data_IF_738102160692
#
_entry.id   IF_738102160692
#
_cell.length_a   1.000
_cell.length_b   1.000
_cell.length_c   1.000
_cell.angle_alpha   90.00
_cell.angle_beta   90.00
_cell.angle_gamma   90.00
#
_symmetry.space_group_name_H-M   'P 1'
#
loop_
_entity.id
_entity.type
_entity.pdbx_description
1 polymer ?
#
# COMPACT_ATOMS: atom_id res chain seq x y z
N UNK A 1 40.34 2.87 -5.34
CA UNK A 1 39.06 3.36 -4.68
C UNK A 1 38.82 3.07 -3.68
N UNK A 2 38.77 3.73 -2.54
CA UNK A 2 38.25 3.10 -1.51
C UNK A 2 36.86 2.71 -1.34
N UNK A 3 36.11 1.61 -1.19
CA UNK A 3 35.02 1.44 -1.00
C UNK A 3 34.33 2.72 -0.46
N UNK A 4 33.34 2.98 -0.73
CA UNK A 4 32.43 3.89 -0.12
C UNK A 4 31.47 3.05 0.94
N UNK A 5 31.85 2.83 2.14
CA UNK A 5 30.90 1.86 2.42
C UNK A 5 29.92 2.56 3.54
N UNK A 6 28.74 2.13 3.25
CA UNK A 6 27.66 1.03 3.80
C UNK A 6 27.59 2.53 5.43
N UNK A 7 26.75 3.54 5.37
CA UNK A 7 26.67 4.13 5.89
C UNK A 7 24.87 3.40 6.15
N UNK A 8 24.54 2.46 6.93
CA UNK A 8 23.53 2.37 7.30
C UNK A 8 22.96 3.12 8.60
N UNK A 9 21.92 3.98 8.49
CA UNK A 9 21.50 4.26 9.81
C UNK A 9 19.91 3.98 10.19
N UNK A 10 19.85 4.50 11.45
CA UNK A 10 18.51 4.24 12.16
C UNK A 10 18.30 5.17 13.00
N UNK A 11 17.35 6.12 12.76
CA UNK A 11 17.30 7.64 13.61
C UNK A 11 15.70 7.77 13.65
N UNK A 12 15.26 7.64 15.20
CA UNK A 12 14.23 8.15 15.17
C UNK A 12 14.31 10.04 15.95
N UNK A 13 13.51 10.48 15.15
CA UNK A 13 13.25 12.17 15.08
C UNK A 13 11.96 12.33 14.85
N UNK A 14 11.64 13.60 15.69
CA UNK A 14 10.32 14.81 15.50
C UNK A 14 10.55 15.50 14.32
N UNK A 15 10.50 14.69 13.14
CA UNK A 15 10.76 15.59 11.61
C UNK A 15 9.41 16.00 11.03
N UNK A 16 8.82 15.21 9.91
CA UNK A 16 7.84 15.89 9.17
C UNK A 16 6.90 16.25 10.35
N UNK A 17 6.14 17.27 9.74
CA UNK A 17 5.31 18.05 10.78
C UNK A 17 5.06 17.82 11.97
N UNK A 18 5.99 17.47 12.94
CA UNK A 18 6.15 17.75 14.38
C UNK A 18 5.90 16.07 14.83
N UNK A 19 6.27 14.99 14.33
CA UNK A 19 5.59 13.81 14.21
C UNK A 19 6.77 13.09 14.39
N UNK A 20 6.27 11.60 15.72
CA UNK A 20 7.66 11.05 16.48
C UNK A 20 7.46 10.01 14.77
N UNK A 21 8.78 9.51 14.10
CA UNK A 21 9.32 9.01 13.19
C UNK A 21 10.45 8.00 13.17
N UNK A 22 10.61 6.99 12.69
CA UNK A 22 11.71 6.16 12.41
C UNK A 22 12.77 6.49 10.58
N UNK A 23 14.02 6.59 11.11
CA UNK A 23 14.32 6.70 9.43
C UNK A 23 15.43 5.64 9.29
N UNK A 24 14.76 5.00 8.47
CA UNK A 24 16.32 3.92 7.97
C UNK A 24 16.68 3.84 6.32
N UNK A 25 18.00 4.27 6.29
CA UNK A 25 18.54 4.51 5.64
C UNK A 25 20.42 3.96 5.15
N UNK A 26 20.22 3.45 4.55
CA UNK A 26 21.67 2.82 3.55
C UNK A 26 22.07 2.82 2.56
N UNK A 27 22.74 2.66 1.79
CA UNK A 27 23.36 2.75 0.25
C UNK A 27 22.24 3.13 -0.88
N UNK A 28 21.38 1.86 -0.67
CA UNK A 28 19.94 2.17 -1.85
C UNK A 28 18.70 2.56 -1.70
N UNK A 29 18.58 2.71 -0.60
CA UNK A 29 16.89 3.43 -0.43
C UNK A 29 17.01 3.95 1.74
N UNK A 30 16.21 4.91 1.16
CA UNK A 30 15.60 5.76 2.40
C UNK A 30 14.18 5.52 2.84
N UNK A 31 13.61 5.20 4.21
CA UNK A 31 12.58 5.07 4.20
C UNK A 31 12.24 5.79 5.51
N UNK A 32 11.34 6.29 5.21
CA UNK A 32 10.17 7.11 6.80
C UNK A 32 9.21 6.37 7.48
N UNK A 33 9.10 5.58 8.43
CA UNK A 33 8.12 5.28 9.36
C UNK A 33 7.52 6.48 10.44
N UNK A 34 6.00 6.67 10.14
CA UNK A 34 5.97 7.02 11.03
C UNK A 34 4.93 6.38 12.18
N UNK A 35 5.21 6.94 13.36
CA UNK A 35 3.51 6.49 14.16
C UNK A 35 2.49 6.54 13.87
N UNK A 36 2.10 7.49 13.36
CA UNK A 36 1.16 7.65 12.95
C UNK A 36 0.32 6.81 12.02
N UNK A 37 -0.51 6.01 12.03
CA UNK A 37 -0.82 4.71 11.33
C UNK A 37 -0.17 4.27 10.77
N UNK A 38 1.14 3.63 11.15
CA UNK A 38 2.32 3.11 10.64
C UNK A 38 2.42 3.23 9.22
N UNK A 39 2.40 4.57 8.72
CA UNK A 39 2.65 5.48 7.42
C UNK A 39 4.10 5.50 7.07
N UNK A 40 4.37 5.22 6.10
CA UNK A 40 5.08 4.88 5.20
C UNK A 40 5.61 6.70 4.26
N UNK A 41 5.89 7.70 4.81
CA UNK A 41 5.32 8.44 4.19
C UNK A 41 6.56 9.21 2.94
N UNK A 42 7.82 8.45 3.06
CA UNK A 42 9.09 8.81 2.78
C UNK A 42 9.15 7.24 2.28
N UNK A 43 9.51 7.29 0.84
CA UNK A 43 10.30 5.84 0.04
C UNK A 43 11.30 6.53 -0.89
N UNK A 44 12.29 6.47 -1.10
CA UNK A 44 13.35 7.17 -1.62
C UNK A 44 14.41 6.97 -2.08
N UNK A 45 15.40 6.57 -3.80
CA UNK A 45 15.90 5.89 -4.02
C UNK A 45 17.51 6.65 -3.50
N UNK A 46 18.52 6.38 -2.84
CA UNK A 46 19.65 6.70 -2.64
C UNK A 46 20.44 6.71 -3.42
N UNK A 47 20.18 6.00 -4.39
CA UNK A 47 21.17 5.66 -5.99
C UNK A 47 20.66 6.76 -7.07
N UNK A 48 19.24 7.28 -6.89
CA UNK A 48 18.88 8.36 -7.62
C UNK A 48 19.37 9.75 -6.47
N UNK A 49 20.59 10.47 -7.79
CA UNK A 49 21.16 11.66 -7.18
C UNK A 49 19.42 12.68 -6.95
N UNK A 50 18.78 12.64 -7.47
CA UNK A 50 17.45 13.55 -7.20
C UNK A 50 16.54 12.99 -6.08
N UNK A 51 16.98 12.05 -5.40
CA UNK A 51 16.56 11.27 -4.15
C UNK A 51 14.87 11.27 -3.97
N UNK A 52 14.46 11.36 -5.40
CA UNK A 52 12.68 11.24 -5.56
C UNK A 52 12.01 10.50 -4.45
N UNK A 53 11.21 11.37 -3.76
CA UNK A 53 10.25 10.61 -3.05
C UNK A 53 9.48 9.91 -3.46
N UNK A 54 8.60 8.52 -3.80
CA UNK A 54 7.94 7.67 -4.44
C UNK A 54 6.02 7.84 -4.05
N UNK A 55 6.48 8.08 -2.72
CA UNK A 55 5.34 8.27 -1.56
C UNK A 55 4.96 9.77 -2.12
N UNK A 56 3.14 9.10 -1.93
CA UNK A 56 2.18 10.57 -2.26
C UNK A 56 2.10 11.51 -1.03
N UNK A 57 2.72 12.58 -0.47
CA UNK A 57 2.71 13.62 0.24
C UNK A 57 1.35 14.99 -0.16
N UNK A 58 0.05 14.83 0.68
CA UNK A 58 -1.12 15.46 0.46
C UNK A 58 -1.11 17.02 0.89
N UNK A 59 -1.23 17.94 -0.58
CA UNK A 59 -0.92 19.27 0.54
C UNK A 59 -2.11 19.43 1.31
N UNK A 60 -2.81 18.70 1.92
CA UNK A 60 -3.84 19.06 3.01
C UNK A 60 -3.48 18.51 4.50
N UNK A 61 -2.48 17.46 4.33
CA UNK A 61 -2.13 17.14 5.73
C UNK A 61 -1.48 17.85 6.46
N UNK A 62 -2.31 17.69 7.50
CA UNK A 62 -1.84 18.14 8.55
C UNK A 62 -0.52 18.58 9.47
N UNK A 63 0.10 19.61 9.71
CA UNK A 63 1.59 20.11 9.84
C UNK A 63 1.16 20.10 11.61
N UNK A 64 0.25 19.60 12.60
CA UNK A 64 0.19 19.53 14.23
C UNK A 64 0.13 18.49 14.11
N UNK A 65 0.77 18.14 15.65
CA UNK A 65 0.82 16.90 16.52
C UNK A 65 -0.50 16.84 16.97
N UNK A 66 -1.26 17.66 17.29
CA UNK A 66 -2.25 17.94 18.00
C UNK A 66 -3.40 16.64 17.80
N UNK A 67 -3.97 15.79 17.97
CA UNK A 67 -4.68 14.44 18.05
C UNK A 67 -6.21 15.23 16.89
N UNK A 68 -6.19 14.13 15.79
CA UNK A 68 -7.53 14.74 15.45
C UNK A 68 -8.46 15.01 16.12
N UNK A 69 -9.45 15.83 16.27
CA UNK A 69 -10.65 16.90 16.98
C UNK A 69 -11.45 16.73 15.95
N UNK A 70 -12.62 16.39 16.02
CA UNK A 70 -13.81 16.05 14.91
C UNK A 70 -14.57 17.32 14.77
N UNK A 71 -14.76 18.18 16.27
CA UNK A 71 -15.48 19.15 16.28
C UNK A 71 -14.31 20.37 15.99
N UNK A 72 -13.22 20.23 15.83
CA UNK A 72 -12.03 21.14 15.61
C UNK A 72 -12.15 21.36 13.70
N UNK A 73 -11.35 20.05 13.16
CA UNK A 73 -11.08 19.79 12.29
C UNK A 73 -12.10 18.93 11.43
N UNK A 74 -12.98 18.52 11.85
CA UNK A 74 -14.32 17.30 10.90
C UNK A 74 -14.69 17.96 9.31
N UNK A 75 -14.83 19.50 9.51
CA UNK A 75 -15.66 20.49 8.82
C UNK A 75 -14.68 20.39 7.21
N UNK A 76 -12.93 20.21 7.43
CA UNK A 76 -11.99 20.38 6.21
C UNK A 76 -12.09 18.66 6.34
N UNK A 77 -11.09 17.96 6.91
CA UNK A 77 -10.91 16.64 7.16
C UNK A 77 -11.66 15.69 6.75
N UNK A 78 -12.77 15.88 6.98
CA UNK A 78 -14.17 14.44 7.82
C UNK A 78 -13.66 13.54 8.13
N UNK A 79 -12.33 13.01 8.50
CA UNK A 79 -11.84 12.12 9.27
C UNK A 79 -10.50 11.84 9.85
N UNK A 80 -10.40 11.42 10.86
CA UNK A 80 -8.66 11.17 11.38
C UNK A 80 -7.62 10.38 10.21
N UNK A 81 -7.73 9.72 9.52
CA UNK A 81 -7.48 9.17 8.43
C UNK A 81 -6.92 10.27 7.76
N UNK A 82 -7.64 10.90 6.62
CA UNK A 82 -7.40 12.37 6.07
C UNK A 82 -6.61 13.13 6.70
N UNK A 83 -6.92 13.89 7.88
CA UNK A 83 -5.77 14.52 8.87
C UNK A 83 -4.05 14.26 8.75
N UNK A 84 -4.03 13.09 8.84
CA UNK A 84 -2.90 12.37 8.60
C UNK A 84 -2.34 11.37 7.56
N UNK A 85 -2.89 11.38 6.38
CA UNK A 85 -2.35 10.65 5.74
C UNK A 85 -0.93 10.76 5.13
N UNK A 86 -0.42 9.82 4.59
CA UNK A 86 0.72 9.72 3.53
C UNK A 86 1.21 8.48 3.21
N UNK A 87 1.95 9.16 2.47
CA UNK A 87 2.08 7.74 1.45
C UNK A 87 1.62 6.20 1.31
N UNK A 88 2.40 5.18 2.07
CA UNK A 88 1.90 3.93 2.31
C UNK A 88 0.90 3.83 3.73
N UNK A 89 0.59 2.45 3.72
CA UNK A 89 -0.23 2.39 5.45
C UNK A 89 -0.57 0.70 5.27
N UNK A 90 -0.46 -0.09 6.12
CA UNK A 90 -1.84 -0.88 6.47
C UNK A 90 -2.66 -0.49 6.60
N UNK A 91 -3.84 -1.16 6.20
CA UNK A 91 -5.40 -1.39 6.44
C UNK A 91 -5.95 -2.67 7.48
N UNK A 92 -6.04 -2.55 8.44
CA UNK A 92 -6.58 -3.53 9.25
C UNK A 92 -7.38 -3.34 10.41
N UNK A 93 -8.56 -3.93 10.97
CA UNK A 93 -9.25 -4.82 10.03
C UNK A 93 -10.49 -4.72 8.75
N UNK A 94 -9.77 -3.39 8.62
CA UNK A 94 -10.83 -2.77 7.80
C UNK A 94 -10.40 -2.24 5.75
N UNK A 95 -11.07 -2.53 5.41
CA UNK A 95 -10.56 -1.91 3.98
C UNK A 95 -11.78 -1.27 3.18
N UNK A 96 -11.61 -0.16 3.14
CA UNK A 96 -12.90 1.07 2.54
C UNK A 96 -13.32 2.10 3.75
N UNK A 97 -14.52 3.06 3.44
CA UNK A 97 -14.99 3.81 4.05
C UNK A 97 -15.43 3.19 5.75
N UNK A 98 -15.42 4.19 7.25
CA UNK A 98 -15.95 3.92 7.97
C UNK A 98 -17.44 3.07 8.43
N UNK A 99 -17.47 2.33 9.02
CA UNK A 99 -18.66 2.40 9.71
C UNK A 99 -18.82 1.45 11.01
N UNK A 100 -20.48 0.91 11.06
CA UNK A 100 -20.06 0.33 12.60
C UNK A 100 -20.43 -1.29 11.84
N UNK A 101 -19.37 -2.45 12.11
CA UNK A 101 -19.42 -3.61 12.43
C UNK A 101 -19.89 -4.17 13.75
N UNK A 102 -21.15 -5.34 13.36
CA UNK A 102 -21.34 -6.01 14.68
C UNK A 102 -21.29 -5.19 16.33
N UNK A 103 -21.61 -3.95 16.17
CA UNK A 103 -21.40 -2.89 17.16
C UNK A 103 -20.05 -2.55 17.49
N UNK A 104 -18.68 -2.68 16.91
CA UNK A 104 -17.64 -2.03 16.57
C UNK A 104 -17.21 -0.74 15.45
N UNK A 105 -16.93 0.11 16.07
CA UNK A 105 -16.20 1.12 15.32
C UNK A 105 -15.24 1.17 14.03
N UNK A 106 -15.46 0.80 13.29
CA UNK A 106 -14.16 0.51 12.28
C UNK A 106 -14.04 1.76 11.38
N UNK A 107 -13.09 2.70 11.68
CA UNK A 107 -13.09 3.47 11.31
C UNK A 107 -12.13 3.56 9.45
N UNK A 108 -12.34 4.30 8.71
CA UNK A 108 -11.87 4.47 7.12
C UNK A 108 -10.35 3.68 7.01
N UNK A 109 -10.21 2.62 6.59
CA UNK A 109 -8.95 1.73 6.80
C UNK A 109 -8.57 1.21 7.77
N UNK A 110 -9.66 0.95 8.66
CA UNK A 110 -9.25 0.31 9.86
C UNK A 110 -8.40 0.90 10.84
N UNK A 111 -8.14 0.42 11.97
CA UNK A 111 -7.10 0.87 13.11
C UNK A 111 -5.48 1.22 12.96
N UNK A 112 -4.76 -0.03 11.73
CA UNK A 112 -3.91 0.01 11.54
C UNK A 112 -3.02 1.32 10.87
N UNK A 113 -4.50 1.82 10.01
CA UNK A 113 -4.03 3.45 9.97
C UNK A 113 -4.63 4.89 10.33
N UNK A 114 -5.29 4.22 11.08
CA UNK A 114 -5.49 5.39 12.19
C UNK A 114 -4.76 5.87 13.72
N UNK A 115 -5.15 4.61 14.18
CA UNK A 115 -4.67 5.01 15.69
C UNK A 115 -2.54 4.98 15.30
N UNK A 116 -1.88 5.78 16.94
CA UNK A 116 -0.76 5.84 16.93
C UNK A 116 0.08 4.52 17.46
N UNK A 117 0.76 3.97 16.63
CA UNK A 117 1.46 2.70 16.48
C UNK A 117 2.72 2.79 17.85
N UNK A 118 3.19 1.98 19.21
CA UNK A 118 3.81 2.18 19.93
C UNK A 118 4.77 1.80 19.40
N UNK A 119 5.94 2.93 18.84
CA UNK A 119 7.47 2.31 19.00
C UNK A 119 7.67 1.04 19.38
N UNK A 120 8.51 0.07 20.01
CA UNK A 120 8.90 -0.54 20.81
C UNK A 120 10.65 -0.28 20.88
N UNK A 121 11.32 -0.48 19.42
CA UNK A 121 12.83 -0.61 19.22
C UNK A 121 12.69 -0.21 17.74
N UNK A 122 14.18 -0.19 17.51
CA UNK A 122 15.08 -0.31 16.45
C UNK A 122 16.56 -0.74 16.49
N UNK A 123 17.02 -1.09 15.02
CA UNK A 123 18.27 -1.28 15.08
C UNK A 123 18.88 -1.75 13.98
N UNK A 124 20.28 -1.94 14.01
CA UNK A 124 20.73 -2.57 12.90
C UNK A 124 21.04 -4.44 13.12
N UNK A 125 20.66 -5.28 12.53
CA UNK A 125 21.08 -6.57 12.64
C UNK A 125 22.17 -7.36 12.53
N UNK A 126 22.62 -7.86 13.81
CA UNK A 126 24.14 -8.09 13.58
C UNK A 126 24.28 -8.98 12.49
N UNK A 127 23.67 -10.14 12.02
CA UNK A 127 23.48 -11.20 10.97
C UNK A 127 23.93 -10.37 9.39
N UNK A 128 22.58 -9.53 9.15
CA UNK A 128 22.57 -9.64 7.98
C UNK A 128 23.02 -7.72 7.56
N UNK A 129 23.04 -7.61 8.34
CA UNK A 129 23.55 -5.61 8.77
C UNK A 129 22.49 -5.09 8.26
N UNK A 130 20.95 -5.32 8.60
CA UNK A 130 19.76 -4.20 8.23
C UNK A 130 19.43 -3.37 8.93
N UNK A 131 18.81 -2.64 8.67
CA UNK A 131 17.58 -2.13 9.11
C UNK A 131 16.43 -1.91 9.46
N UNK A 132 16.41 -2.35 11.17
CA UNK A 132 14.78 -2.55 11.20
C UNK A 132 14.42 -1.26 11.98
N UNK A 133 13.04 -1.08 12.27
CA UNK A 133 11.78 -0.46 13.50
C UNK A 133 10.89 -1.35 13.68
N UNK A 134 10.71 -1.98 14.91
CA UNK A 134 9.74 -2.13 15.21
C UNK A 134 8.45 -1.55 16.41
N UNK A 135 7.31 -1.99 15.81
CA UNK A 135 5.96 -1.24 16.50
C UNK A 135 5.10 -2.24 16.45
N UNK A 136 4.26 -2.00 17.27
CA UNK A 136 2.68 -2.65 18.34
C UNK A 136 1.58 -1.76 18.10
N UNK A 137 0.75 -2.59 18.34
CA UNK A 137 -0.97 -1.41 18.64
C UNK A 137 -1.96 -2.42 19.12
N UNK A 138 -2.45 -2.29 20.04
CA UNK A 138 -3.65 -3.24 20.51
C UNK A 138 -5.11 -2.59 19.86
N UNK A 139 -6.15 -3.45 19.18
CA UNK A 139 -7.21 -3.21 19.42
C UNK A 139 -7.99 -2.14 20.16
N UNK A 140 -8.61 -1.00 19.78
CA UNK A 140 -9.48 -0.30 20.96
C UNK A 140 -11.01 -1.17 21.75
N UNK A 141 -11.01 -1.87 20.75
CA UNK A 141 -12.54 -2.67 21.26
C UNK A 141 -12.08 -4.14 21.35
N UNK A 142 -12.91 -4.46 22.82
CA UNK A 142 -12.48 -5.78 23.14
C UNK A 142 -13.68 -7.08 23.26
N UNK A 143 -14.15 -6.50 21.79
CA UNK A 143 -15.03 -7.43 21.34
C UNK A 143 -14.23 -7.95 20.26
N UNK A 144 -13.23 -7.30 19.86
CA UNK A 144 -12.41 -8.03 18.69
C UNK A 144 -10.84 -7.53 19.10
N UNK A 145 -10.56 -8.31 19.72
CA UNK A 145 -9.25 -8.18 20.42
C UNK A 145 -8.12 -8.24 19.73
N UNK A 146 -7.84 -7.86 18.67
CA UNK A 146 -6.26 -7.98 18.29
C UNK A 146 -5.57 -7.59 18.42
N UNK A 147 -4.08 -8.05 18.06
CA UNK A 147 -3.12 -7.21 18.53
C UNK A 147 -2.26 -7.39 16.99
N UNK A 148 -1.82 -6.38 17.29
CA UNK A 148 -0.65 -5.90 15.99
C UNK A 148 1.12 -6.00 16.51
N UNK A 149 1.52 -6.26 15.14
CA UNK A 149 3.12 -6.19 15.62
C UNK A 149 3.73 -5.91 13.82
N UNK A 150 4.44 -4.71 13.76
CA UNK A 150 4.58 -4.55 12.98
C UNK A 150 6.29 -3.91 12.58
N UNK A 151 7.10 -4.67 11.53
CA UNK A 151 8.72 -4.84 11.43
C UNK A 151 9.02 -4.02 10.37
N UNK A 152 9.42 -2.78 10.03
CA UNK A 152 9.95 -2.30 9.23
C UNK A 152 11.42 -2.52 8.82
N UNK A 153 11.62 -2.98 7.35
CA UNK A 153 13.32 -3.59 7.39
C UNK A 153 13.73 -3.19 6.27
N UNK A 154 15.07 -2.67 5.55
CA UNK A 154 15.70 -2.49 4.76
C UNK A 154 17.27 -3.09 4.97
N UNK A 155 17.24 -3.87 3.86
CA UNK A 155 18.75 -4.92 3.45
C UNK A 155 19.90 -4.00 2.66
N UNK A 156 20.80 -4.13 3.29
CA UNK A 156 22.10 -3.77 2.27
C UNK A 156 21.77 -3.98 1.01
N UNK A 157 22.14 -3.25 -0.02
CA UNK A 157 22.09 -3.69 -1.48
C UNK A 157 20.47 -3.87 -2.18
N UNK A 158 19.47 -3.66 -1.19
CA UNK A 158 18.20 -4.00 -1.48
C UNK A 158 17.62 -2.51 -2.02
N UNK A 159 17.07 -2.64 -3.05
CA UNK A 159 16.09 -1.19 -3.30
C UNK A 159 14.74 -1.93 -2.38
N UNK A 160 14.53 -2.01 -1.55
CA UNK A 160 13.26 -2.75 -1.16
C UNK A 160 13.12 -2.40 0.24
N UNK A 161 12.39 -1.54 0.65
CA UNK A 161 11.23 -1.35 1.94
C UNK A 161 10.87 -3.22 2.30
N UNK A 162 10.90 -3.76 2.95
CA UNK A 162 10.08 -4.98 3.66
C UNK A 162 9.28 -4.33 4.81
N UNK A 163 8.02 -5.17 5.17
CA UNK A 163 7.44 -5.24 6.10
C UNK A 163 6.52 -6.80 6.72
N UNK A 164 7.17 -6.72 7.68
CA UNK A 164 6.45 -8.00 8.53
C UNK A 164 4.79 -7.20 9.16
N UNK A 165 3.92 -7.88 8.88
CA UNK A 165 2.76 -7.49 10.15
C UNK A 165 2.10 -8.58 10.71
N UNK A 166 2.13 -8.91 11.78
CA UNK A 166 1.77 -9.93 12.66
C UNK A 166 0.49 -9.41 13.00
N UNK A 167 -0.58 -10.14 12.97
CA UNK A 167 -2.28 -9.72 13.23
C UNK A 167 -2.35 -11.03 14.15
N UNK A 168 -2.56 -10.77 15.48
CA UNK A 168 -3.19 -12.20 16.72
C UNK A 168 -4.61 -11.99 17.35
N UNK A 169 -5.37 -12.58 17.08
CA UNK A 169 -6.41 -13.01 17.66
C UNK A 169 -5.94 -13.49 18.90
N UNK A 170 -6.93 -12.45 20.21
CA UNK A 170 -6.67 -12.89 21.43
C UNK A 170 -7.92 -13.29 22.09
N UNK A 171 -8.74 -13.47 21.50
CA UNK A 171 -10.33 -14.13 21.87
C UNK A 171 -10.40 -15.58 21.56
N UNK A 172 -11.34 -15.61 22.19
CA UNK A 172 -12.39 -17.28 22.07
C UNK A 172 -12.91 -17.79 20.65
N UNK A 173 -13.01 -16.87 19.85
CA UNK A 173 -13.50 -16.95 18.22
C UNK A 173 -12.90 -16.60 17.15
N UNK A 174 -13.65 -17.12 16.09
CA UNK A 174 -12.74 -16.82 14.84
C UNK A 174 -13.36 -14.95 14.40
N UNK A 175 -12.60 -14.25 14.06
CA UNK A 175 -12.17 -13.01 13.73
C UNK A 175 -12.40 -12.87 12.17
N UNK A 176 -13.23 -12.76 11.34
CA UNK A 176 -13.02 -12.04 10.38
C UNK A 176 -12.63 -10.80 10.03
N UNK A 177 -11.77 -10.58 8.94
CA UNK A 177 -11.06 -9.32 8.60
C UNK A 177 -10.63 -9.08 7.23
N UNK A 178 -10.75 -7.97 6.82
CA UNK A 178 -9.95 -7.06 5.98
C UNK A 178 -8.63 -6.81 5.83
N UNK A 179 -7.65 -7.05 5.15
CA UNK A 179 -6.21 -6.83 5.14
C UNK A 179 -6.11 -5.83 3.56
N UNK A 180 -4.83 -5.06 4.33
CA UNK A 180 -4.65 -4.51 3.01
C UNK A 180 -3.60 -3.83 2.93
N UNK A 181 -2.64 -3.31 1.99
CA UNK A 181 -1.41 -2.79 2.15
C UNK A 181 -1.75 -1.43 0.89
N UNK A 182 -2.03 -0.14 1.74
CA UNK A 182 -2.75 1.20 0.71
C UNK A 182 -1.13 1.51 0.34
N UNK A 183 -0.81 1.38 -0.60
CA UNK A 183 0.38 2.35 -1.55
C UNK A 183 -0.72 3.22 -2.48
N UNK A 184 0.22 4.47 -1.81
CA UNK A 184 -0.04 5.63 -2.80
C UNK A 184 1.07 6.30 -3.20
N UNK A 185 1.28 6.14 -4.69
CA UNK A 185 2.73 6.92 -4.98
C UNK A 185 2.08 8.67 -5.71
N UNK A 186 2.68 9.33 -5.90
CA UNK A 186 2.26 10.75 -5.93
C UNK A 186 3.85 11.70 -6.87
N UNK A 187 3.92 12.97 -7.25
CA UNK A 187 4.28 13.49 -7.59
C UNK A 187 5.69 14.04 -6.54
N UNK A 188 7.09 13.77 -6.73
CA UNK A 188 7.25 14.12 -8.66
C UNK A 188 7.90 12.80 -9.15
N UNK A 189 7.87 11.63 -8.24
CA UNK A 189 7.58 10.18 -9.42
C UNK A 189 6.44 10.31 -10.11
N UNK A 190 4.93 10.25 -9.91
CA UNK A 190 4.15 9.77 -10.46
C UNK A 190 4.27 11.34 -11.67
N UNK A 191 3.81 10.40 -12.80
CA UNK A 191 4.09 11.45 -14.01
C UNK A 191 2.93 11.09 -15.27
N UNK A 192 2.19 12.26 -16.04
CA UNK A 192 1.59 11.54 -17.02
C UNK A 192 2.20 10.89 -18.01
N UNK A 193 1.94 9.58 -19.14
CA UNK A 193 2.81 8.51 -19.11
C UNK A 193 3.54 8.02 -18.13
N UNK A 194 3.50 7.80 -17.07
CA UNK A 194 3.20 6.62 -16.22
C UNK A 194 2.74 4.97 -16.52
N UNK A 195 3.52 3.88 -17.01
CA UNK A 195 2.61 2.52 -17.18
C UNK A 195 2.78 1.87 -15.30
N UNK A 196 1.23 1.63 -15.93
CA UNK A 196 0.96 0.52 -14.56
C UNK A 196 0.43 -0.77 -14.91
N UNK A 197 0.82 -1.63 -14.48
CA UNK A 197 0.95 -2.89 -14.02
C UNK A 197 0.31 -3.83 -12.99
N UNK A 198 -0.08 -5.21 -12.81
CA UNK A 198 -0.16 -6.22 -11.87
C UNK A 198 -0.37 -7.51 -12.54
N UNK A 199 -0.46 -8.37 -11.29
CA UNK A 199 -0.51 -9.75 -11.42
C UNK A 199 -1.80 -10.50 -11.98
N UNK A 200 -3.02 -9.46 -11.55
CA UNK A 200 -4.17 -10.11 -11.88
C UNK A 200 -4.62 -9.49 -13.80
N UNK A 201 -5.07 -10.83 -14.05
CA UNK A 201 -5.90 -10.92 -15.10
C UNK A 201 -6.72 -11.05 -15.88
N UNK A 202 -7.69 -10.48 -14.46
CA UNK A 202 -9.56 -10.08 -15.08
C UNK A 202 -9.52 -9.46 -14.06
N UNK A 203 -9.60 -8.37 -14.25
CA UNK A 203 -10.36 -6.77 -13.61
C UNK A 203 -11.96 -6.54 -13.11
N UNK A 204 -12.32 -5.96 -12.85
CA UNK A 204 -13.44 -5.57 -12.36
C UNK A 204 -13.70 -3.85 -11.53
N UNK A 205 -14.40 -2.82 -12.27
CA UNK A 205 -15.00 -1.90 -11.81
C UNK A 205 -15.95 -2.32 -10.59
N UNK A 206 -16.05 -0.92 -9.71
CA UNK A 206 -17.02 -1.48 -8.43
C UNK A 206 -18.67 -1.41 -8.80
N UNK A 207 -19.85 -2.06 -8.20
CA UNK A 207 -20.95 -1.88 -7.98
C UNK A 207 -21.55 -0.59 -8.09
N UNK A 208 -22.51 -0.35 -8.82
CA UNK A 208 -23.66 0.76 -8.50
C UNK A 208 -23.58 1.00 -7.08
N UNK A 209 -23.88 2.07 -6.52
CA UNK A 209 -24.38 2.32 -5.16
C UNK A 209 -23.01 3.00 -4.07
N UNK A 210 -21.82 3.13 -4.51
CA UNK A 210 -20.73 3.41 -3.69
C UNK A 210 -20.08 4.71 -3.60
N UNK A 211 -19.00 4.69 -3.69
CA UNK A 211 -18.06 6.04 -3.66
C UNK A 211 -17.59 6.97 -5.04
N UNK A 212 -17.82 5.57 -5.82
CA UNK A 212 -17.15 6.00 -6.91
C UNK A 212 -18.21 6.67 -7.99
N UNK A 213 -20.40 6.68 -7.75
CA UNK A 213 -21.02 6.68 -8.63
C UNK A 213 -20.97 8.12 -9.63
N UNK A 214 -19.96 9.43 -8.75
CA UNK A 214 -20.35 10.43 -9.53
C UNK A 214 -19.27 11.12 -9.88
N UNK A 215 -18.53 10.54 -9.73
CA UNK A 215 -16.69 11.41 -9.91
C UNK A 215 -15.98 10.15 -11.18
N UNK A 216 -16.61 8.52 -11.56
CA UNK A 216 -15.94 7.60 -12.66
C UNK A 216 -16.20 8.36 -13.85
N UNK A 217 -15.45 7.95 -14.79
CA UNK A 217 -15.83 7.69 -16.19
C UNK A 217 -16.22 5.91 -16.46
N UNK A 218 -15.44 5.31 -15.69
CA UNK A 218 -15.80 3.85 -15.75
C UNK A 218 -16.99 3.25 -15.78
N UNK A 219 -17.91 2.38 -16.69
CA UNK A 219 -18.73 1.33 -16.50
C UNK A 219 -19.01 0.88 -15.38
N UNK A 220 -19.44 1.15 -14.25
CA UNK A 220 -19.50 0.23 -13.16
C UNK A 220 -20.19 -0.79 -12.96
N UNK A 221 -20.08 -2.21 -12.02
CA UNK A 221 -20.06 -3.34 -12.23
C UNK A 221 -19.61 -3.60 -13.72
N UNK A 222 -18.66 -3.35 -14.07
CA UNK A 222 -18.20 -4.29 -15.69
C UNK A 222 -17.04 -4.94 -15.39
N UNK A 223 -16.78 -6.05 -16.00
CA UNK A 223 -15.67 -7.11 -15.97
C UNK A 223 -15.18 -6.57 -17.16
N UNK A 224 -13.56 -6.74 -17.46
CA UNK A 224 -12.76 -6.54 -18.27
C UNK A 224 -11.28 -7.33 -18.16
N UNK A 225 -10.65 -8.03 -19.51
CA UNK A 225 -9.27 -8.36 -18.72
C UNK A 225 -8.04 -8.09 -19.00
N UNK A 226 -8.34 -6.37 -19.22
CA UNK A 226 -6.61 -5.87 -19.73
C UNK A 226 -6.66 -4.91 -19.50
N UNK A 227 -6.09 -3.82 -18.64
CA UNK A 227 -6.17 -2.23 -18.16
C UNK A 227 -6.28 -1.48 -19.54
N UNK A 228 -5.93 -1.67 -20.76
CA UNK A 228 -5.86 -0.93 -21.83
C UNK A 228 -7.55 -1.26 -22.60
N UNK A 229 -7.98 -1.68 -21.99
CA UNK A 229 -9.59 -2.16 -22.56
C UNK A 229 -10.32 -1.92 -21.22
N UNK A 230 -10.45 -0.93 -20.43
CA UNK A 230 -11.33 -0.70 -19.39
C UNK A 230 -13.09 0.04 -19.90
N UNK A 231 -13.68 -0.52 -19.91
CA UNK A 231 -15.07 0.02 -20.17
C UNK A 231 -15.41 1.50 -19.75
N UNK A 232 -15.99 2.37 -20.66
CA UNK A 232 -16.22 3.28 -19.94
C UNK A 232 -18.23 3.74 -20.24
N UNK A 233 -18.74 4.27 -18.89
CA UNK A 233 -19.84 4.28 -18.70
C UNK A 233 -20.52 5.21 -19.71
N UNK A 234 -20.32 5.70 -20.63
CA UNK A 234 -20.38 6.19 -21.94
C UNK A 234 -20.27 5.55 -23.19
N UNK A 235 -20.14 4.11 -22.59
CA UNK A 235 -19.75 3.52 -23.90
C UNK A 235 -18.27 3.51 -24.57
N UNK A 236 -17.52 2.21 -25.11
CA UNK A 236 -16.31 2.61 -25.51
C UNK A 236 -15.41 1.52 -24.34
N UNK A 237 -14.50 2.27 -25.02
CA UNK A 237 -13.05 1.39 -23.87
C UNK A 237 -12.18 2.55 -23.59
N UNK A 238 -11.15 2.71 -22.88
CA UNK A 238 -10.36 3.54 -22.39
C UNK A 238 -8.94 2.74 -22.14
N UNK A 239 -7.62 3.13 -22.61
CA UNK A 239 -6.63 2.48 -21.79
C UNK A 239 -6.30 3.54 -20.42
N UNK A 240 -6.38 2.24 -18.78
CA UNK A 240 -6.08 3.23 -18.07
C UNK A 240 -4.95 2.20 -17.46
N UNK A 241 -3.94 1.57 -18.14
CA UNK A 241 -2.25 1.06 -17.81
C UNK A 241 -1.35 2.32 -17.81
N UNK A 242 -2.15 3.17 -18.37
CA UNK A 242 -1.28 4.53 -18.62
C UNK A 242 -1.56 5.51 -17.66
N UNK A 243 -0.94 6.61 -16.65
CA UNK A 243 -1.24 7.13 -15.90
C UNK A 243 -1.70 8.55 -17.10
N UNK A 244 -3.01 8.90 -16.80
CA UNK A 244 -3.24 10.52 -17.87
C UNK A 244 -2.43 11.94 -17.33
N UNK A 245 -2.86 12.85 -17.99
CA UNK A 245 -2.88 14.22 -17.51
C UNK A 245 -3.95 14.38 -16.10
N UNK A 246 -3.71 15.44 -15.60
CA UNK A 246 -4.99 15.47 -14.43
C UNK A 246 -5.91 16.42 -15.14
N UNK A 247 -7.17 15.58 -15.23
CA UNK A 247 -8.29 15.74 -16.24
C UNK A 247 -9.66 15.80 -15.00
N UNK A 248 -9.84 15.62 -13.82
CA UNK A 248 -11.01 15.93 -12.83
C UNK A 248 -12.02 14.88 -13.00
N UNK A 249 -11.36 13.26 -12.28
CA UNK A 249 -12.00 12.26 -12.13
C UNK A 249 -11.06 11.13 -11.07
N UNK A 250 -12.22 10.42 -10.79
CA UNK A 250 -11.51 9.88 -9.49
C UNK A 250 -12.34 8.31 -10.17
N UNK A 251 -11.71 6.68 -10.59
CA UNK A 251 -11.50 6.06 -10.86
C UNK A 251 -11.11 4.88 -9.78
N UNK A 252 -12.14 3.77 -10.12
CA UNK A 252 -11.56 2.47 -9.46
C UNK A 252 -11.86 1.30 -10.34
N UNK A 253 -10.57 0.41 -10.24
CA UNK A 253 -10.51 -1.01 -10.66
C UNK A 253 -9.66 -2.15 -9.81
N UNK A 254 -10.66 -3.44 -9.54
CA UNK A 254 -10.31 -4.46 -8.82
C UNK A 254 -9.49 -5.65 -9.69
N UNK A 255 -8.61 -5.82 -9.68
CA UNK A 255 -8.15 -6.98 -9.89
C UNK A 255 -7.97 -8.67 -9.32
N UNK A 256 -8.19 -9.46 -10.10
CA UNK A 256 -8.14 -11.14 -9.14
C UNK A 256 -6.50 -11.39 -9.18
N UNK A 257 -5.62 -11.68 -8.04
CA UNK A 257 -4.58 -12.26 -8.38
C UNK A 257 -5.06 -13.32 -8.92
N UNK A 258 -3.90 -14.11 -9.83
CA UNK A 258 -4.13 -15.79 -10.11
C UNK A 258 -4.25 -16.76 -8.99
N UNK A 259 -4.87 -17.57 -8.60
CA UNK A 259 -4.76 -18.72 -7.41
C UNK A 259 -3.28 -19.71 -7.70
N UNK A 260 -3.11 -19.56 -8.86
CA UNK A 260 -1.93 -20.12 -9.75
C UNK A 260 -0.02 -19.60 -9.38
N UNK A 261 -0.49 -17.85 -9.02
CA UNK A 261 0.58 -17.31 -8.59
C UNK A 261 1.36 -17.42 -7.34
N UNK A 262 2.60 -18.13 -7.54
CA UNK A 262 3.53 -17.82 -6.25
C UNK A 262 4.18 -16.51 -5.97
N UNK A 263 3.66 -15.23 -6.63
CA UNK A 263 4.15 -14.00 -5.95
C UNK A 263 2.69 -13.41 -7.22
N UNK A 264 2.39 -12.23 -5.55
CA UNK A 264 1.10 -11.26 -5.97
C UNK A 264 1.89 -10.21 -6.32
N UNK A 265 2.11 -8.87 -7.06
CA UNK A 265 2.61 -7.43 -7.55
C UNK A 265 1.74 -6.90 -8.13
N UNK A 266 1.79 -5.31 -7.84
CA UNK A 266 1.59 -4.20 -8.63
C UNK A 266 2.78 -3.58 -9.13
N UNK A 267 2.96 -2.82 -10.19
CA UNK A 267 4.06 -2.04 -10.60
C UNK A 267 3.72 -0.80 -11.25
N UNK A 268 4.25 0.22 -10.93
CA UNK A 268 4.41 1.55 -11.44
C UNK A 268 5.90 1.98 -12.06
N UNK A 269 6.21 2.06 -13.75
CA UNK A 269 7.17 2.39 -14.44
C UNK A 269 7.26 3.80 -15.06
N UNK A 270 7.94 4.33 -14.08
CA UNK A 270 8.05 5.94 -14.64
C UNK A 270 9.18 5.90 -16.09
N UNK A 271 9.02 6.30 -16.86
CA UNK A 271 10.04 6.00 -18.23
C UNK A 271 10.62 7.02 -18.69
N UNK A 272 10.28 8.38 -17.82
CA UNK A 272 11.74 9.59 -18.17
C UNK A 272 11.98 9.50 -17.33
N UNK A 273 11.95 9.39 -15.62
CA UNK A 273 12.54 9.11 -14.90
C UNK A 273 13.60 7.65 -14.77
N UNK A 274 13.01 7.40 -15.41
CA UNK A 274 13.88 5.95 -15.12
C UNK A 274 13.83 5.03 -13.96
N UNK A 275 12.69 4.89 -13.64
CA UNK A 275 12.19 4.34 -12.01
C UNK A 275 11.33 3.83 -12.08
N UNK A 276 11.71 2.68 -11.30
CA UNK A 276 10.56 1.33 -10.86
C UNK A 276 9.77 1.57 -9.67
N UNK A 277 8.70 1.61 -9.93
CA UNK A 277 8.10 0.82 -8.49
C UNK A 277 7.60 0.15 -8.57
N UNK A 278 7.77 -1.03 -7.77
CA UNK A 278 7.23 -2.38 -7.64
C UNK A 278 6.38 -2.89 -6.29
N UNK A 279 5.62 -3.21 -5.94
CA UNK A 279 4.95 -3.99 -4.81
C UNK A 279 5.08 -5.66 -4.90
N UNK A 280 5.25 -6.06 -3.83
CA UNK A 280 4.89 -7.64 -4.44
C UNK A 280 4.83 -8.35 -2.81
N UNK A 281 4.02 -9.43 -2.99
CA UNK A 281 3.80 -10.12 -1.73
C UNK A 281 3.57 -11.93 -1.54
N UNK A 282 3.46 -12.50 -0.61
CA UNK A 282 3.13 -14.09 -0.96
C UNK A 282 2.05 -14.12 -1.90
N UNK A 283 2.23 -14.79 -3.03
CA UNK A 283 0.92 -15.70 -3.63
C UNK A 283 0.30 -16.37 -3.38
N UNK A 284 -0.81 -16.36 -3.95
CA UNK A 284 -2.17 -17.61 -3.16
C UNK A 284 -1.21 -19.28 -3.68
N UNK A 285 -0.60 -19.66 -4.65
CA UNK A 285 0.34 -20.53 -5.04
C UNK A 285 0.93 -21.03 -3.57
N UNK A 286 2.08 -20.24 -3.46
CA UNK A 286 2.85 -20.24 -2.15
C UNK A 286 2.67 -20.15 -0.92
N UNK A 287 1.13 -19.80 -0.63
CA UNK A 287 0.73 -19.32 1.09
C UNK A 287 1.08 -20.65 1.38
N UNK A 288 1.22 -19.92 3.05
CA UNK A 288 1.21 -21.22 4.01
C UNK A 288 0.55 -20.25 4.54
N UNK A 289 -0.04 -21.45 6.18
CA UNK A 289 -1.10 -21.66 6.73
C UNK A 289 -1.25 -19.96 7.64
N UNK A 290 0.14 -19.70 8.11
CA UNK A 290 0.08 -18.79 9.02
C UNK A 290 0.44 -17.40 8.04
N UNK A 291 -0.15 -17.20 6.71
CA UNK A 291 0.05 -16.10 6.08
C UNK A 291 -0.94 -15.56 5.59
N UNK A 292 -1.03 -13.57 6.06
CA UNK A 292 -2.51 -12.92 5.29
C UNK A 292 -2.10 -13.23 3.81
N UNK A 293 -2.66 -13.86 2.92
CA UNK A 293 -2.62 -13.34 1.23
C UNK A 293 -3.37 -12.73 1.05
N UNK A 294 -2.99 -11.89 0.10
CA UNK A 294 -3.50 -10.40 -0.97
C UNK A 294 -4.66 -11.04 -1.73
N UNK A 295 -5.59 -10.43 -2.65
CA UNK A 295 -6.12 -11.06 -3.68
C UNK A 295 -6.29 -10.65 -4.47
N UNK A 296 -6.38 -9.06 -4.44
CA UNK A 296 -6.52 -7.95 -5.39
C UNK A 296 -5.55 -7.11 -5.66
N UNK A 297 -5.60 -6.76 -7.04
CA UNK A 297 -4.31 -5.66 -6.65
C UNK A 297 -5.27 -4.47 -7.21
N UNK A 298 -5.55 -3.43 -6.45
CA UNK A 298 -6.79 -2.37 -6.55
C UNK A 298 -6.28 -1.10 -7.12
N UNK A 299 -6.86 -0.73 -7.92
CA UNK A 299 -6.37 0.89 -8.70
C UNK A 299 -7.43 2.26 -8.36
N UNK A 300 -6.94 2.64 -7.28
CA UNK A 300 -7.18 3.92 -6.66
C UNK A 300 -6.74 4.99 -8.02
N UNK A 301 -7.43 5.57 -8.84
CA UNK A 301 -6.76 6.82 -9.34
C UNK A 301 -7.49 8.16 -9.50
N UNK A 302 -6.67 8.67 -8.62
CA UNK A 302 -7.35 9.99 -8.34
C UNK A 302 -6.60 11.04 -8.90
N UNK A 303 -7.39 11.68 -9.84
CA UNK A 303 -7.06 12.65 -10.86
C UNK A 303 -7.67 13.55 -10.54
N UNK A 304 -8.22 14.48 -9.54
CA UNK A 304 -8.76 15.64 -9.28
C UNK A 304 -10.22 15.30 -9.72
N UNK A 305 -10.69 14.85 -9.30
CA UNK A 305 -12.31 14.24 -9.39
C UNK A 305 -12.95 14.74 -8.20
N UNK A 306 -12.70 14.86 -7.30
CA UNK A 306 -13.53 15.39 -5.66
C UNK A 306 -13.02 16.59 -5.64
N UNK A 307 -14.77 17.42 -5.75
CA UNK A 307 -14.88 18.89 -5.48
C UNK A 307 -15.24 18.39 -4.17
N UNK A 308 -14.48 18.25 -3.06
CA UNK A 308 -15.31 18.83 -2.04
C UNK A 308 -13.39 18.75 -0.68
N UNK A 309 -13.63 19.26 0.39
CA UNK A 309 -12.70 19.21 1.11
C UNK A 309 -12.34 17.80 2.19
N UNK A 310 -11.37 17.47 2.16
CA UNK A 310 -10.09 18.02 1.66
C UNK A 310 -9.26 17.90 0.84
N UNK A 311 -10.00 17.54 -0.16
CA UNK A 311 -9.77 16.88 -2.26
C UNK A 311 -9.36 18.13 -2.40
N UNK A 312 -10.47 19.13 -2.20
CA UNK A 312 -10.45 20.65 -2.63
C UNK A 312 -9.88 21.78 -1.68
N UNK A 313 -9.90 22.96 -1.76
CA UNK A 313 -9.65 23.76 -0.51
C UNK A 313 -10.81 24.14 0.15
N UNK A 314 -12.02 24.00 -0.63
CA UNK A 314 -13.24 24.77 -0.47
C UNK A 314 -14.70 23.46 -0.89
N UNK A 315 -15.74 23.26 -0.54
CA UNK A 315 -16.45 22.53 -1.48
C UNK A 315 -16.73 23.68 -2.66
N UNK A 316 -17.01 22.54 -3.37
CA UNK A 316 -17.39 23.17 -4.91
C UNK A 316 -16.23 23.77 -5.92
N UNK A 317 -14.97 23.31 -4.96
CA UNK A 317 -14.22 24.03 -5.53
C UNK A 317 -12.78 23.02 -6.15
N UNK A 318 -12.22 23.56 -6.99
CA UNK A 318 -11.23 22.47 -7.80
C UNK A 318 -10.36 21.15 -6.59
N UNK A 319 -10.38 20.33 -7.08
CA UNK A 319 -9.21 19.17 -6.51
C UNK A 319 -8.18 19.51 -6.95
N UNK A 320 -6.94 19.45 -5.88
CA UNK A 320 -5.84 19.46 -5.76
C UNK A 320 -5.30 18.67 -6.09
N UNK A 321 -5.76 17.10 -6.35
CA UNK A 321 -4.84 16.26 -5.83
C UNK A 321 -4.80 14.87 -6.94
N UNK A 322 -3.77 14.43 -7.04
CA UNK A 322 -3.22 13.95 -8.25
C UNK A 322 -2.24 12.85 -7.48
N UNK A 323 -2.88 11.63 -7.73
CA UNK A 323 -1.94 10.41 -7.03
C UNK A 323 -2.69 8.79 -7.64
N UNK A 324 -1.74 8.16 -6.88
CA UNK A 324 -2.25 6.79 -7.62
C UNK A 324 -2.18 5.82 -6.74
N UNK A 325 -3.05 5.46 -5.85
CA UNK A 325 -3.21 4.13 -5.48
C UNK A 325 -3.00 2.69 -6.58
N UNK A 326 -1.97 2.26 -6.29
CA UNK A 326 -1.43 0.66 -6.49
C UNK A 326 -1.60 -0.05 -5.27
N UNK A 327 -3.22 -0.46 -4.88
CA UNK A 327 -2.91 -0.75 -3.85
C UNK A 327 -2.96 -2.42 -3.92
N UNK A 328 -2.97 -3.40 -2.56
CA UNK A 328 -2.81 -4.74 -2.57
C UNK A 328 -4.17 -5.26 -1.13
N UNK A 329 -4.77 -5.96 -1.96
CA UNK A 329 -6.22 -6.13 -0.64
C UNK A 329 -6.82 -7.91 -0.50
N UNK A 330 -7.02 -8.26 0.51
CA UNK A 330 -7.82 -9.26 0.51
C UNK A 330 -9.47 -8.15 0.95
N UNK A 331 -9.75 -7.44 0.16
CA UNK A 331 -11.39 -6.84 0.77
C UNK A 331 -12.05 -6.80 -0.94
N UNK A 332 -13.63 -6.35 -0.83
CA UNK A 332 -14.33 -6.20 -2.07
C UNK A 332 -14.19 -4.98 -2.17
N UNK A 333 -13.33 -4.35 -3.74
CA UNK A 333 -13.38 -3.19 -4.16
C UNK A 333 -13.04 -1.87 -3.42
N UNK A 334 -12.69 -1.74 -1.56
CA UNK A 334 -12.27 -0.61 -0.76
C UNK A 334 -14.14 -0.73 -0.32
N UNK A 335 -15.14 -1.09 -0.33
CA UNK A 335 -15.71 -0.76 0.32
C UNK A 335 -16.46 -1.47 1.80
N UNK A 336 -15.35 -1.85 2.31
CA UNK A 336 -15.21 -1.93 4.11
C UNK A 336 -15.73 -3.44 4.54
N UNK A 337 -15.42 -3.81 5.93
CA UNK A 337 -15.44 -5.43 6.16
C UNK A 337 -17.44 -5.68 6.43
N UNK A 338 -17.96 -4.97 6.71
CA UNK A 338 -19.18 -5.34 6.23
C UNK A 338 -20.23 -5.74 5.37
N UNK A 339 -19.31 -4.86 4.02
CA UNK A 339 -19.33 -5.59 2.37
C UNK A 339 -18.81 -6.53 2.18
N UNK A 340 -17.35 -6.32 2.31
CA UNK A 340 -16.26 -7.90 1.95
C UNK A 340 -17.13 -9.36 2.71
N UNK A 341 -17.71 -9.20 3.85
CA UNK A 341 -18.08 -10.33 4.61
C UNK A 341 -19.52 -10.71 4.25
N UNK A 342 -20.31 -9.46 3.40
CA UNK A 342 -21.46 -10.09 2.60
C UNK A 342 -21.11 -10.55 1.17
N UNK A 343 -20.43 -10.41 0.61
CA UNK A 343 -20.30 -10.46 -0.66
C UNK A 343 -19.23 -11.89 -1.07
N UNK A 344 -18.95 -12.21 0.30
CA UNK A 344 -17.78 -13.21 0.42
C UNK A 344 -16.67 -12.98 -0.57
N UNK A 345 -16.84 -12.83 -1.90
CA UNK A 345 -16.07 -12.95 -3.37
C UNK A 345 -16.20 -12.20 -4.05
N UNK A 346 -15.10 -11.45 -4.74
CA UNK A 346 -15.00 -10.97 -6.04
C UNK A 346 -14.09 -11.36 -7.15
N UNK A 347 -15.07 -11.71 -8.03
CA UNK A 347 -14.17 -12.28 -9.30
C UNK A 347 -13.31 -13.65 -8.93
N UNK A 348 -14.56 -14.72 -8.06
CA UNK A 348 -13.84 -16.01 -7.51
C UNK A 348 -13.26 -16.01 -6.40
N UNK A 349 -12.23 -14.39 -6.24
CA UNK A 349 -11.15 -14.43 -5.10
C UNK A 349 -12.13 -14.06 -3.34
N UNK A 350 -11.63 -14.75 -2.64
CA UNK A 350 -12.05 -14.52 -1.05
C UNK A 350 -11.53 -13.19 -0.89
N UNK A 351 -12.93 -12.27 -0.24
CA UNK A 351 -12.82 -10.96 0.33
C UNK A 351 -12.58 -10.68 1.74
N UNK A 352 -12.63 -11.74 2.47
CA UNK A 352 -12.02 -11.84 3.55
C UNK A 352 -11.26 -12.99 4.28
N UNK A 353 -10.41 -12.72 5.08
CA UNK A 353 -9.63 -13.94 5.75
C UNK A 353 -9.88 -14.18 7.74
N UNK A 354 -10.16 -15.25 7.62
CA UNK A 354 -10.42 -15.35 9.38
C UNK A 354 -8.87 -15.47 10.24
N UNK A 355 -8.71 -14.64 11.20
CA UNK A 355 -8.07 -14.73 12.37
C UNK A 355 -8.80 -15.62 13.32
N UNK A 356 -7.88 -16.87 13.29
CA UNK A 356 -8.18 -18.35 14.04
C UNK A 356 -8.34 -17.82 15.93
N UNK A 357 -9.33 -17.91 17.01
CA UNK A 357 -9.65 -18.18 18.12
C UNK A 357 -7.95 -18.24 18.43
N UNK A 358 -7.45 -17.57 19.33
CA UNK A 358 -5.80 -17.84 19.99
C UNK A 358 -4.71 -18.55 18.89
N UNK A 359 -4.91 -17.80 18.22
CA UNK A 359 -4.21 -17.36 16.89
C UNK A 359 -3.76 -16.40 15.77
N UNK A 360 -2.64 -16.67 15.45
CA UNK A 360 -2.23 -14.90 14.80
C UNK A 360 -1.63 -15.36 13.20
N UNK A 361 -1.81 -14.72 12.16
CA UNK A 361 -1.22 -14.44 10.59
C UNK A 361 -0.29 -13.55 10.28
N UNK A 362 0.21 -12.89 9.36
CA UNK A 362 1.40 -12.26 9.08
C UNK A 362 1.36 -12.06 7.41
N UNK A 363 1.00 -11.11 7.31
CA UNK A 363 1.35 -10.21 6.02
C UNK A 363 2.75 -10.01 6.28
N UNK A 364 2.84 -10.25 4.70
CA UNK A 364 4.72 -9.76 4.36
C UNK A 364 4.85 -9.13 3.03
N UNK A 365 5.14 -8.00 2.89
CA UNK A 365 5.27 -6.92 1.66
C UNK A 365 6.61 -6.44 1.86
N UNK A 366 7.11 -6.56 0.08
CA UNK A 366 7.76 -5.60 0.16
C UNK A 366 7.44 -4.77 -0.86
N UNK A 367 8.48 -3.28 -0.91
CA UNK A 367 8.12 -2.21 -1.86
C UNK A 367 9.48 -1.84 -2.53
N UNK A 368 9.38 -1.93 -4.00
CA UNK A 368 10.70 -1.88 -3.85
C UNK A 368 10.35 -0.57 -4.64
N UNK A 369 11.82 0.26 -4.81
CA UNK A 369 11.58 1.73 -5.94
C UNK A 369 13.25 2.02 -6.08
N UNK A 370 13.25 1.68 -7.28
CA UNK A 370 14.53 1.42 -8.29
C UNK A 370 15.13 1.86 -9.13
N UNK A 371 16.14 2.82 -9.72
CA UNK A 371 16.47 3.06 -10.86
C UNK A 371 16.47 1.66 -11.85
N UNK A 372 16.30 1.75 -12.89
CA UNK A 372 16.14 0.75 -14.12
C UNK A 372 17.23 1.06 -15.80
N UNK A 373 17.49 0.40 -16.23
CA UNK A 373 18.38 1.20 -17.32
C UNK A 373 17.55 0.99 -18.48
N UNK A 374 17.10 -0.29 -18.81
CA UNK A 374 16.27 -0.26 -20.04
C UNK A 374 15.04 -1.69 -20.05
N UNK A 375 14.44 -1.82 -20.83
CA UNK A 375 13.38 -2.71 -21.10
C UNK A 375 11.64 -2.66 -20.41
N UNK A 376 12.09 -2.26 -19.67
CA UNK A 376 10.43 -1.79 -18.54
C UNK A 376 9.96 -0.47 -18.75
N UNK A 377 10.13 -0.04 -20.39
CA UNK A 377 9.96 1.80 -20.78
C UNK A 377 8.21 1.68 -20.90
N UNK A 378 7.49 0.57 -21.47
CA UNK A 378 6.22 0.03 -21.87
C UNK A 378 5.83 -0.61 -20.53
N UNK A 379 5.96 -0.16 -19.43
CA UNK A 379 5.57 -1.52 -18.35
C UNK A 379 6.04 -3.32 -18.25
N UNK A 380 5.41 -3.10 -16.94
CA UNK A 380 5.89 -4.53 -16.40
C UNK A 380 4.85 -5.64 -17.06
N UNK A 381 5.65 -6.71 -17.88
CA UNK A 381 4.36 -7.91 -18.00
C UNK A 381 4.09 -9.03 -16.98
N UNK A 382 5.99 -9.37 -16.46
CA UNK A 382 5.68 -10.49 -15.32
C UNK A 382 6.65 -10.03 -14.39
N UNK A 383 6.77 -10.46 -12.95
CA UNK A 383 7.18 -10.68 -11.73
C UNK A 383 7.79 -11.67 -11.63
N UNK A 384 8.75 -12.07 -11.34
CA UNK A 384 9.57 -13.33 -11.28
C UNK A 384 10.40 -13.15 -10.16
N UNK A 385 9.92 -14.60 -8.71
CA UNK A 385 10.91 -14.53 -7.91
C UNK A 385 12.21 -15.16 -8.52
N UNK A 386 13.32 -15.02 -8.22
CA UNK A 386 14.58 -15.57 -8.56
C UNK A 386 15.15 -15.53 -6.71
N UNK A 387 16.23 -16.38 -6.68
CA UNK A 387 17.14 -16.97 -5.11
C UNK A 387 17.44 -15.75 -4.30
N UNK A 388 17.66 -14.23 -5.10
CA UNK A 388 17.99 -12.96 -4.57
C UNK A 388 17.82 -12.06 -5.25
N UNK A 389 17.08 -11.73 -6.56
CA UNK A 389 16.57 -11.60 -6.70
C UNK A 389 14.49 -10.58 -7.16
N UNK A 390 14.41 -9.85 -7.66
CA UNK A 390 13.13 -9.74 -8.53
C UNK A 390 13.62 -9.40 -9.60
N UNK A 391 12.78 -10.50 -10.48
CA UNK A 391 12.76 -9.92 -12.36
C UNK A 391 11.62 -9.48 -12.98
N UNK A 392 11.58 -7.92 -13.21
CA UNK A 392 10.20 -7.32 -13.69
C UNK A 392 10.80 -7.80 -15.36
N UNK A 393 10.04 -7.98 -16.11
CA UNK A 393 10.04 -8.55 -17.75
C UNK A 393 8.96 -7.19 -18.23
N UNK A 394 9.90 -6.56 -19.34
CA UNK A 394 8.54 -5.60 -20.08
C UNK A 394 8.82 -6.49 -21.64
N UNK A 395 8.29 -5.66 -22.57
CA UNK A 395 8.35 -5.91 -23.88
C UNK A 395 9.29 -5.83 -24.80
N UNK A 396 10.37 -5.12 -24.33
CA UNK A 396 12.03 -5.22 -24.87
C UNK A 396 13.08 -5.61 -24.01
N UNK A 397 12.84 -6.04 -22.71
CA UNK A 397 13.72 -6.38 -22.37
C UNK A 397 13.75 -6.81 -20.45
N UNK A 398 14.16 -6.76 -19.78
CA UNK A 398 14.06 -7.41 -18.28
C UNK A 398 15.07 -6.24 -17.26
N UNK A 399 14.15 -5.40 -16.06
CA UNK A 399 14.81 -5.01 -14.82
C UNK A 399 15.10 -6.61 -14.07
N UNK A 400 16.47 -6.54 -13.58
CA UNK A 400 16.96 -7.14 -12.40
C UNK A 400 17.18 -6.53 -11.40
N UNK A 401 16.24 -6.88 -10.12
CA UNK A 401 16.66 -5.92 -8.99
C UNK A 401 16.93 -6.80 -7.56
N UNK A 402 17.62 -6.59 -6.82
CA UNK A 402 18.18 -7.35 -5.76
C UNK A 402 17.18 -7.59 -4.60
N UNK A 403 16.36 -8.39 -4.30
CA UNK A 403 15.62 -8.35 -3.30
C UNK A 403 15.27 -10.06 -3.07
N UNK A 404 14.78 -9.52 -1.89
CA UNK A 404 14.28 -11.58 -1.28
C UNK A 404 12.76 -11.36 -1.01
N UNK A 405 12.68 -12.07 -2.58
CA UNK A 405 11.33 -12.62 -2.33
C UNK A 405 10.20 -13.52 -2.13
N UNK A 406 11.31 -14.52 -1.43
CA UNK A 406 10.78 -15.50 -0.57
C UNK A 406 10.34 -14.86 1.00
N UNK A 407 10.67 -14.07 1.42
CA UNK A 407 10.99 -13.31 2.69
C UNK A 407 11.32 -13.97 3.69
N UNK A 408 12.52 -14.90 3.06
CA UNK A 408 13.13 -15.57 4.25
C UNK A 408 13.92 -14.65 5.26
N UNK A 409 15.03 -13.50 5.04
CA UNK A 409 15.34 -12.74 5.12
C UNK A 409 14.79 -11.52 6.14
N UNK A 410 13.45 -11.81 5.74
CA UNK A 410 13.07 -10.67 6.52
C UNK A 410 12.13 -12.22 7.83
N UNK A 411 11.86 -13.06 7.76
CA UNK A 411 11.24 -13.64 8.55
C UNK A 411 12.68 -13.84 9.58
N UNK A 412 13.99 -14.17 9.33
CA UNK A 412 14.50 -14.23 10.09
C UNK A 412 15.02 -13.10 11.38
N UNK A 413 15.33 -12.11 10.23
CA UNK A 413 14.96 -10.84 11.48
C UNK A 413 13.98 -10.57 11.80
N UNK A 414 12.84 -10.70 11.70
CA UNK A 414 11.65 -10.91 12.49
C UNK A 414 11.81 -11.35 13.47
N UNK A 415 12.48 -12.78 13.47
CA UNK A 415 12.50 -13.80 14.72
C UNK A 415 13.10 -13.24 15.81
N UNK A 416 14.45 -12.53 15.34
CA UNK A 416 15.26 -11.95 16.17
C UNK A 416 15.07 -10.56 17.14
N UNK A 417 14.22 -9.99 16.20
CA UNK A 417 13.94 -8.71 17.20
C UNK A 417 12.62 -8.05 16.99
N UNK A 418 11.34 -9.21 16.49
CA UNK A 418 9.94 -8.83 16.76
C UNK A 418 9.49 -9.89 18.05
#
# INVERSE_FOLDING_TARGET
MAAAFDKISVVRVNEIGNRDVTILEHDSIRVMVDDIGGMIPELSSVQDTRRLNAHWLPWFRSNTMKPFNDAEYGSFWKANLLYNIAGNFPCIPNFGPGHIFEGVDMPPHGWTANLTWRFVNSGIDEETKAAWALSVMESPDKTMPLSFKKIDVIIPGHSVHYTSLSVNNQGDTDIDICAGWHNTVGAPFLQPGCRISGSANTWTTPPVGGEFDTTTRLALGAQFDSLDKAPLARGGKIDISQVPGPIGYTDFAAGAVPVSASLGWSALINPVLKMAYVCFFTGPAAAREDDIILRFNDLWMQYGGRPFTPWAPYEGGTDLTYCLGTENSIAAYAYGLEYSRRVKQVLGAPATITIPARSGKTLRYGTLFSPYDTGLDEGVLSVEAEAAALVCSGAKGNGSFKADPSFAMLKGISGRHG
#
